data_IF_102659620813
#
_entry.id   IF_102659620813
#
_cell.length_a   1.000
_cell.length_b   1.000
_cell.length_c   1.000
_cell.angle_alpha   90.00
_cell.angle_beta   90.00
_cell.angle_gamma   90.00
#
_symmetry.space_group_name_H-M   'P 1'
#
loop_
_entity.id
_entity.type
_entity.pdbx_description
1 polymer ?
#
# COMPACT_ATOMS: atom_id res chain seq x y z
N UNK A 1 -4.48 61.32 4.58
CA UNK A 1 -5.06 59.77 4.70
C UNK A 1 -4.14 59.11 3.46
N UNK A 2 -3.22 58.44 3.72
CA UNK A 2 -2.53 57.61 2.78
C UNK A 2 -3.33 56.79 2.66
N UNK A 3 -2.87 56.32 0.97
CA UNK A 3 -3.88 55.47 -0.26
C UNK A 3 -3.22 53.77 0.48
N UNK A 4 -4.05 52.79 1.19
CA UNK A 4 -4.41 51.40 1.47
C UNK A 4 -3.20 50.95 0.04
N UNK A 5 -1.99 49.95 0.56
CA UNK A 5 -1.08 49.62 -0.11
C UNK A 5 -1.59 48.45 -0.99
N UNK A 6 -1.09 48.64 -2.34
CA UNK A 6 -1.99 47.19 -3.47
C UNK A 6 -1.49 45.66 -2.87
N UNK A 7 -2.43 45.02 -2.61
CA UNK A 7 -2.34 43.58 -1.97
C UNK A 7 -0.86 42.97 -3.14
N UNK A 8 0.12 42.94 -2.43
CA UNK A 8 1.38 41.96 -3.00
C UNK A 8 0.95 40.42 -3.48
N UNK A 9 0.37 40.41 -5.36
CA UNK A 9 0.37 39.15 -5.64
C UNK A 9 1.80 38.28 -5.63
N UNK A 10 1.70 37.44 -4.38
CA UNK A 10 2.88 36.50 -4.28
C UNK A 10 2.60 35.30 -4.99
N UNK A 11 4.43 35.37 -6.09
CA UNK A 11 4.34 34.26 -7.01
C UNK A 11 4.05 33.14 -6.74
N UNK A 12 3.45 32.23 -7.27
CA UNK A 12 2.78 31.25 -6.75
C UNK A 12 3.91 29.99 -6.51
N UNK A 13 3.46 29.15 -5.42
CA UNK A 13 4.76 28.32 -4.81
C UNK A 13 5.09 27.27 -6.48
N UNK A 14 6.55 27.28 -6.25
CA UNK A 14 7.42 26.40 -7.33
C UNK A 14 6.43 24.89 -7.21
N UNK A 15 6.18 24.93 -8.26
CA UNK A 15 5.46 23.10 -8.18
C UNK A 15 6.78 22.25 -7.77
N UNK A 16 6.51 21.40 -6.82
CA UNK A 16 7.60 20.10 -5.60
C UNK A 16 8.40 19.84 -6.98
N UNK A 17 9.45 19.92 -6.32
CA UNK A 17 10.63 19.17 -6.98
C UNK A 17 10.36 17.99 -7.25
N UNK A 18 10.91 17.24 -8.02
CA UNK A 18 10.71 15.36 -8.27
C UNK A 18 11.11 15.41 -7.48
N UNK A 19 10.88 13.78 -6.90
CA UNK A 19 11.46 13.39 -5.45
C UNK A 19 12.60 12.91 -5.74
N UNK A 20 13.01 12.23 -7.38
CA UNK A 20 14.04 11.76 -7.95
C UNK A 20 14.84 12.20 -8.85
N UNK A 21 15.65 11.73 -9.01
CA UNK A 21 16.79 12.28 -10.13
C UNK A 21 17.33 10.38 -10.39
N UNK A 22 17.02 11.02 -12.39
CA UNK A 22 17.63 9.40 -12.95
C UNK A 22 18.75 9.78 -13.34
N UNK A 23 19.73 9.01 -13.63
CA UNK A 23 21.13 8.43 -14.11
C UNK A 23 20.76 7.42 -14.83
N UNK A 24 21.40 8.09 -16.13
CA UNK A 24 21.53 6.80 -17.49
C UNK A 24 22.30 5.50 -16.43
N UNK A 25 22.36 4.02 -16.77
CA UNK A 25 23.12 3.04 -16.22
C UNK A 25 22.97 2.39 -17.28
N UNK A 26 23.58 0.95 -16.88
CA UNK A 26 23.60 -0.30 -18.48
C UNK A 26 22.94 -1.51 -17.11
N UNK A 27 23.15 -2.63 -17.59
CA UNK A 27 22.77 -3.76 -17.34
C UNK A 27 23.91 -4.12 -16.37
N UNK A 28 24.80 -3.98 -16.43
CA UNK A 28 25.93 -4.21 -15.97
C UNK A 28 26.21 -3.64 -14.97
N UNK A 29 25.84 -2.62 -14.62
CA UNK A 29 26.24 -2.20 -13.25
C UNK A 29 24.96 -2.42 -12.12
N UNK A 30 24.29 -3.65 -12.83
CA UNK A 30 23.41 -3.92 -11.55
C UNK A 30 24.36 -5.26 -10.58
N UNK A 31 24.68 -4.78 -9.93
CA UNK A 31 25.53 -6.04 -8.57
C UNK A 31 24.35 -7.04 -8.79
N UNK A 32 25.19 -8.20 -9.52
CA UNK A 32 24.49 -10.03 -9.32
C UNK A 32 23.57 -9.58 -10.48
N UNK A 33 23.62 -9.18 -11.34
CA UNK A 33 22.42 -9.20 -12.41
C UNK A 33 22.23 -9.97 -13.30
N UNK A 34 23.23 -10.97 -13.45
CA UNK A 34 24.00 -12.31 -14.07
C UNK A 34 23.46 -13.16 -13.70
N UNK A 35 22.86 -13.17 -12.22
CA UNK A 35 22.96 -14.48 -11.38
C UNK A 35 21.50 -13.80 -10.74
N UNK A 36 20.94 -13.61 -11.12
CA UNK A 36 18.87 -13.28 -10.42
C UNK A 36 17.94 -14.00 -11.36
N UNK A 37 17.75 -14.63 -10.51
CA UNK A 37 16.38 -15.48 -11.55
C UNK A 37 14.99 -14.63 -11.98
N UNK A 38 15.45 -14.18 -12.90
CA UNK A 38 14.56 -12.94 -13.32
C UNK A 38 13.16 -13.63 -13.91
N UNK A 39 13.24 -14.91 -14.14
CA UNK A 39 12.44 -15.28 -14.52
C UNK A 39 10.72 -15.74 -13.31
N UNK A 40 11.24 -15.37 -12.17
CA UNK A 40 10.17 -15.38 -11.31
C UNK A 40 9.50 -14.04 -11.43
N UNK A 41 10.34 -13.09 -11.51
CA UNK A 41 9.49 -12.01 -12.11
C UNK A 41 8.38 -12.04 -13.13
N UNK A 42 8.84 -13.20 -13.91
CA UNK A 42 8.11 -13.17 -15.41
C UNK A 42 6.47 -13.30 -14.76
N UNK A 43 5.55 -13.75 -13.89
CA UNK A 43 4.33 -13.83 -13.94
C UNK A 43 3.80 -12.62 -12.99
N UNK A 44 4.25 -11.77 -12.34
CA UNK A 44 4.33 -10.31 -12.26
C UNK A 44 3.86 -9.35 -13.66
N UNK A 45 5.17 -9.51 -14.37
CA UNK A 45 4.74 -8.94 -15.65
C UNK A 45 3.89 -8.89 -16.64
N UNK A 46 3.54 -10.45 -16.51
CA UNK A 46 2.79 -10.74 -17.36
C UNK A 46 1.17 -10.16 -16.72
N UNK A 47 0.63 -10.70 -15.14
CA UNK A 47 -0.35 -9.53 -14.81
C UNK A 47 -0.31 -8.53 -14.93
N UNK A 48 0.37 -7.97 -14.69
CA UNK A 48 1.01 -6.22 -14.81
C UNK A 48 0.74 -5.96 -16.50
N UNK A 49 0.85 -6.70 -17.19
CA UNK A 49 0.24 -6.21 -18.60
C UNK A 49 -0.80 -5.91 -19.16
N UNK A 50 -1.54 -7.07 -18.35
CA UNK A 50 -3.29 -7.03 -18.68
C UNK A 50 -3.93 -5.35 -17.93
N UNK A 51 -3.07 -4.93 -17.11
CA UNK A 51 -3.38 -3.64 -16.71
C UNK A 51 -3.12 -2.24 -17.48
N UNK A 52 -1.43 -2.66 -17.78
CA UNK A 52 -0.70 -1.58 -18.54
C UNK A 52 -0.89 -1.36 -19.72
N UNK A 53 -1.11 -2.67 -20.59
CA UNK A 53 -1.11 -1.96 -21.93
C UNK A 53 -3.20 -2.26 -22.26
N UNK A 54 -3.93 -1.85 -21.21
CA UNK A 54 -5.39 -1.72 -21.11
C UNK A 54 -5.87 -0.37 -20.94
N UNK A 55 -5.10 0.06 -19.99
CA UNK A 55 -5.06 1.65 -19.48
C UNK A 55 -4.75 2.84 -20.31
N UNK A 56 -5.63 3.79 -20.77
CA UNK A 56 -5.47 4.52 -21.81
C UNK A 56 -3.74 5.58 -21.43
N UNK A 57 -3.65 5.91 -20.22
CA UNK A 57 -2.42 6.53 -19.76
C UNK A 57 -0.68 6.14 -20.11
N UNK A 58 -1.11 4.26 -20.45
CA UNK A 58 0.13 3.72 -20.23
C UNK A 58 0.04 2.64 -21.40
N UNK A 59 -1.01 2.61 -22.04
CA UNK A 59 -1.07 1.72 -23.33
C UNK A 59 0.13 2.28 -24.37
N UNK A 60 -0.02 3.76 -24.90
CA UNK A 60 1.35 3.45 -25.35
C UNK A 60 2.65 3.34 -25.25
N UNK A 61 2.81 3.06 -23.96
CA UNK A 61 4.22 3.15 -23.66
C UNK A 61 4.65 1.55 -23.70
N UNK A 62 3.58 0.81 -23.26
CA UNK A 62 3.02 -0.53 -22.53
C UNK A 62 2.94 -1.71 -23.72
N UNK A 63 2.07 -1.39 -24.53
CA UNK A 63 1.29 -2.35 -25.96
C UNK A 63 2.44 -3.31 -26.20
N UNK A 64 3.44 -2.71 -26.94
CA UNK A 64 4.28 -3.57 -27.43
C UNK A 64 5.11 -4.47 -26.60
N UNK A 65 5.80 -4.05 -25.75
CA UNK A 65 6.27 -4.97 -24.55
C UNK A 65 5.49 -6.10 -24.27
N UNK A 66 4.29 -6.00 -23.58
CA UNK A 66 3.25 -6.35 -23.48
C UNK A 66 2.85 -7.46 -24.30
N UNK A 67 2.55 -7.31 -25.79
CA UNK A 67 2.63 -7.94 -26.52
C UNK A 67 3.90 -9.42 -26.62
N UNK A 68 5.32 -8.68 -26.21
CA UNK A 68 6.38 -9.46 -26.78
C UNK A 68 6.35 -10.46 -25.56
N UNK A 69 5.69 -9.84 -24.52
CA UNK A 69 5.50 -11.00 -23.37
C UNK A 69 4.60 -11.90 -23.25
N UNK A 70 3.81 -11.95 -23.88
CA UNK A 70 2.61 -12.65 -24.13
C UNK A 70 2.49 -13.75 -25.33
N UNK A 71 3.61 -13.18 -26.02
CA UNK A 71 4.21 -14.17 -27.31
C UNK A 71 4.93 -15.25 -26.09
N UNK A 72 5.42 -15.25 -25.41
CA UNK A 72 6.19 -16.20 -24.53
C UNK A 72 5.65 -16.39 -23.19
N UNK A 73 4.92 -17.59 -23.22
CA UNK A 73 3.57 -17.87 -21.96
C UNK A 73 5.01 -18.50 -20.61
N UNK A 74 6.08 -18.96 -20.98
CA UNK A 74 7.26 -19.20 -19.87
C UNK A 74 8.35 -18.89 -20.54
N UNK A 75 9.10 -18.82 -19.63
CA UNK A 75 10.67 -18.25 -19.87
C UNK A 75 11.56 -18.75 -18.40
N UNK A 76 12.67 -19.24 -18.62
CA UNK A 76 13.43 -19.73 -17.90
C UNK A 76 14.69 -18.47 -17.58
N UNK A 77 15.45 -18.04 -16.56
CA UNK A 77 16.14 -16.46 -15.79
C UNK A 77 16.86 -16.13 -17.20
N UNK A 78 17.45 -16.52 -18.20
CA UNK A 78 18.29 -16.07 -19.37
C UNK A 78 16.77 -15.75 -20.74
N UNK A 79 16.11 -16.26 -20.64
CA UNK A 79 15.32 -15.79 -21.53
C UNK A 79 14.70 -14.46 -21.36
N UNK A 80 14.19 -14.49 -19.64
CA UNK A 80 14.15 -13.57 -18.93
C UNK A 80 14.40 -12.68 -19.12
N UNK A 81 15.80 -12.23 -18.55
CA UNK A 81 17.04 -11.34 -18.62
C UNK A 81 17.68 -10.76 -20.11
N UNK A 82 16.96 -11.72 -21.18
CA UNK A 82 17.74 -10.99 -22.16
C UNK A 82 16.10 -10.11 -22.98
N UNK A 83 15.18 -10.75 -22.39
CA UNK A 83 13.54 -9.65 -22.34
C UNK A 83 13.95 -7.75 -21.86
N UNK A 84 14.43 -8.35 -20.96
CA UNK A 84 14.43 -7.07 -19.94
C UNK A 84 15.44 -6.33 -20.41
N UNK A 85 16.60 -6.78 -20.89
CA UNK A 85 17.85 -6.06 -21.29
C UNK A 85 17.25 -5.51 -23.07
N UNK A 86 16.60 -6.30 -23.26
CA UNK A 86 15.95 -6.19 -24.91
C UNK A 86 14.69 -4.78 -25.07
N UNK A 87 13.99 -5.03 -23.94
CA UNK A 87 12.76 -4.14 -24.28
C UNK A 87 12.91 -2.81 -22.60
N UNK A 88 14.07 -2.78 -22.35
CA UNK A 88 13.98 -1.79 -20.90
C UNK A 88 15.62 -1.35 -21.38
N UNK A 89 15.73 0.43 -20.58
CA UNK A 89 16.55 0.97 -20.30
C UNK A 89 16.89 1.09 -18.76
N UNK A 90 18.20 0.83 -18.28
CA UNK A 90 18.67 0.98 -17.08
C UNK A 90 18.76 2.41 -16.29
N UNK A 91 18.61 2.39 -15.24
CA UNK A 91 18.94 4.15 -14.76
C UNK A 91 18.84 4.18 -12.99
N UNK A 92 19.75 4.67 -13.23
CA UNK A 92 19.95 4.43 -11.23
C UNK A 92 19.05 5.72 -10.54
N UNK A 93 18.53 5.49 -9.57
CA UNK A 93 17.39 6.93 -9.25
C UNK A 93 17.78 6.77 -7.54
N UNK A 94 17.95 8.21 -8.01
CA UNK A 94 18.72 9.02 -6.42
C UNK A 94 18.18 9.80 -5.60
N UNK A 95 17.95 10.31 -4.83
CA UNK A 95 17.13 11.20 -4.15
C UNK A 95 17.81 13.33 -4.72
N UNK A 96 17.31 14.15 -4.55
CA UNK A 96 17.55 15.43 -5.45
C UNK A 96 19.02 15.95 -4.66
N UNK A 97 19.74 15.39 -2.98
CA UNK A 97 20.60 15.60 -2.74
C UNK A 97 22.02 14.63 -3.55
N UNK A 98 21.58 13.72 -4.39
CA UNK A 98 22.48 12.77 -5.03
C UNK A 98 22.19 11.22 -3.85
N UNK A 99 21.56 11.26 -2.68
CA UNK A 99 21.62 9.93 -1.90
C UNK A 99 21.20 9.09 -2.53
N UNK A 100 21.49 7.77 -2.95
CA UNK A 100 21.20 6.49 -3.44
C UNK A 100 20.88 5.70 -2.40
N UNK A 101 20.64 6.08 -0.70
CA UNK A 101 20.25 4.89 -0.50
C UNK A 101 18.89 5.14 0.23
N UNK A 102 17.95 4.20 0.46
CA UNK A 102 16.98 3.54 0.87
C UNK A 102 16.25 3.24 1.57
N UNK A 103 15.48 3.03 2.40
CA UNK A 103 14.82 2.61 3.39
C UNK A 103 14.05 1.30 2.43
N UNK A 104 13.92 0.37 2.52
CA UNK A 104 13.20 -0.89 1.86
C UNK A 104 12.54 -2.00 3.21
N UNK A 105 11.44 -2.10 3.59
CA UNK A 105 10.27 -2.55 4.47
C UNK A 105 9.96 -3.80 3.86
N UNK A 106 9.80 -4.76 4.58
CA UNK A 106 8.57 -5.72 4.10
C UNK A 106 7.93 -5.48 4.47
N UNK A 107 6.61 -6.56 3.94
CA UNK A 107 4.62 -6.09 4.21
C UNK A 107 4.30 -7.34 4.05
N UNK A 108 3.38 -7.61 4.59
CA UNK A 108 3.26 -9.51 4.36
C UNK A 108 1.51 -9.66 4.55
N UNK A 109 0.97 -10.54 3.96
CA UNK A 109 -0.41 -11.22 3.78
C UNK A 109 -1.00 -11.56 5.35
N UNK A 110 -1.37 -10.91 6.52
CA UNK A 110 -1.85 -11.26 7.73
C UNK A 110 -2.86 -12.55 7.35
N UNK A 111 -3.04 -13.91 8.52
CA UNK A 111 -3.88 -14.28 8.48
C UNK A 111 -4.61 -14.13 9.81
N UNK A 112 -5.97 -13.65 9.74
CA UNK A 112 -6.38 -13.65 10.87
C UNK A 112 -7.83 -14.95 11.02
N UNK A 113 -8.20 -15.25 11.90
CA UNK A 113 -9.26 -15.66 12.80
C UNK A 113 -11.00 -15.19 13.00
N UNK A 114 -11.77 -14.87 11.89
CA UNK A 114 -13.05 -14.58 11.78
C UNK A 114 -14.12 -15.17 11.85
N UNK A 115 -15.25 -14.43 12.05
CA UNK A 115 -16.42 -14.67 11.76
C UNK A 115 -17.40 -14.13 10.38
N UNK A 116 -18.74 -14.45 9.79
CA UNK A 116 -19.58 -13.81 8.70
C UNK A 116 -20.39 -13.05 10.02
N UNK A 117 -20.65 -13.58 11.24
CA UNK A 117 -21.33 -12.99 12.13
C UNK A 117 -21.14 -12.47 13.67
N UNK A 118 -21.18 -11.38 14.02
CA UNK A 118 -20.92 -11.01 15.51
C UNK A 118 -20.78 -11.78 16.72
N UNK A 119 -19.90 -12.21 17.58
CA UNK A 119 -20.35 -12.53 18.23
C UNK A 119 -19.29 -12.27 19.83
N UNK A 120 -19.34 -12.91 20.99
CA UNK A 120 -18.51 -12.87 22.13
C UNK A 120 -16.79 -12.55 21.86
N UNK A 121 -16.65 -14.03 20.97
CA UNK A 121 -15.20 -14.21 20.30
C UNK A 121 -15.18 -13.20 19.22
N UNK A 122 -15.87 -13.07 18.29
CA UNK A 122 -15.68 -12.82 17.40
C UNK A 122 -16.11 -11.02 17.34
N UNK A 123 -15.77 -9.98 18.05
CA UNK A 123 -16.44 -8.89 18.38
C UNK A 123 -15.58 -7.80 17.35
N UNK A 124 -14.78 -7.62 16.95
CA UNK A 124 -14.30 -6.72 16.25
C UNK A 124 -14.32 -6.46 14.79
N UNK A 125 -14.96 -5.32 14.19
CA UNK A 125 -15.99 -5.49 13.12
C UNK A 125 -14.95 -4.76 11.54
N UNK A 126 -14.53 -5.82 10.52
CA UNK A 126 -14.44 -4.90 9.30
C UNK A 126 -15.28 -4.42 8.42
N UNK A 127 -14.95 -3.03 8.40
CA UNK A 127 -16.18 -2.47 7.92
C UNK A 127 -15.66 -2.25 6.65
N UNK A 128 -16.82 -1.87 5.17
CA UNK A 128 -17.07 -1.45 4.30
C UNK A 128 -16.69 0.35 4.25
N UNK A 129 -16.36 0.72 3.60
CA UNK A 129 -16.88 2.04 3.33
C UNK A 129 -17.76 2.55 3.79
N UNK A 130 -18.63 3.52 4.25
CA UNK A 130 -19.58 4.18 4.82
C UNK A 130 -19.87 4.97 3.70
N UNK A 131 -21.77 5.33 3.25
CA UNK A 131 -21.93 5.85 2.48
C UNK A 131 -22.13 7.34 2.22
N UNK A 132 -21.75 7.79 2.95
CA UNK A 132 -21.01 9.50 3.54
C UNK A 132 -20.05 9.58 3.26
N UNK A 133 -18.74 8.51 2.62
CA UNK A 133 -17.64 8.99 2.93
C UNK A 133 -17.26 9.65 1.13
N UNK A 134 -16.81 10.98 1.04
CA UNK A 134 -16.34 12.23 0.58
C UNK A 134 -15.52 11.58 -0.41
N UNK A 135 -14.36 11.79 -1.62
CA UNK A 135 -13.62 11.73 -2.23
C UNK A 135 -13.41 13.24 -2.53
N UNK A 136 -12.72 14.15 -1.81
CA UNK A 136 -12.61 15.64 -2.23
C UNK A 136 -11.53 15.90 -2.99
N UNK A 137 -11.96 16.10 -4.39
CA UNK A 137 -10.98 16.27 -5.35
C UNK A 137 -10.97 18.14 -6.25
N UNK A 138 -10.06 18.91 -5.34
CA UNK A 138 -9.87 20.09 -5.75
C UNK A 138 -8.90 20.78 -6.47
N UNK A 139 -7.94 19.82 -6.74
CA UNK A 139 -6.22 19.99 -7.33
C UNK A 139 -6.57 20.86 -8.69
N UNK A 140 -7.87 20.97 -9.40
CA UNK A 140 -8.10 22.35 -10.20
C UNK A 140 -7.80 23.98 -10.10
N UNK A 141 -8.15 24.05 -8.25
CA UNK A 141 -8.53 25.05 -7.76
C UNK A 141 -7.03 25.86 -7.08
N UNK A 142 -6.98 24.41 -6.04
CA UNK A 142 -5.78 24.30 -4.94
C UNK A 142 -4.67 23.61 -5.71
N UNK A 143 -3.79 23.98 -6.56
CA UNK A 143 -2.51 22.39 -7.14
C UNK A 143 -1.86 21.84 -5.78
N UNK A 144 -1.78 22.80 -4.56
CA UNK A 144 -1.33 21.77 -3.30
C UNK A 144 -2.15 20.54 -3.03
N UNK A 145 -3.28 20.41 -3.32
CA UNK A 145 -3.60 19.25 -3.47
C UNK A 145 -3.73 18.04 -3.91
N UNK A 146 -3.27 18.05 -4.93
CA UNK A 146 -2.57 17.48 -6.16
C UNK A 146 -2.07 15.89 -5.07
N UNK A 147 -2.99 15.06 -5.88
CA UNK A 147 -2.38 13.63 -5.43
C UNK A 147 -2.39 13.35 -3.83
N UNK A 148 -2.84 14.18 -2.81
CA UNK A 148 -3.67 14.01 -1.87
C UNK A 148 -4.81 13.52 -1.73
N UNK A 149 -4.66 12.77 -0.32
CA UNK A 149 -6.36 11.89 -0.20
C UNK A 149 -7.01 12.53 0.60
N UNK A 150 -7.82 13.62 0.09
CA UNK A 150 -8.72 14.32 1.02
C UNK A 150 -9.91 13.43 1.04
N UNK A 151 -9.98 13.28 2.67
CA UNK A 151 -11.49 12.46 2.82
C UNK A 151 -12.56 13.29 3.52
N UNK A 152 -13.70 12.99 3.50
CA UNK A 152 -14.54 14.19 4.20
C UNK A 152 -16.37 13.77 3.96
N UNK A 153 -16.94 14.10 4.78
CA UNK A 153 -18.55 13.89 4.84
C UNK A 153 -19.22 14.98 4.68
N UNK A 154 -20.63 15.39 4.36
CA UNK A 154 -21.56 16.11 4.49
C UNK A 154 -21.83 16.61 5.90
N UNK A 155 -21.79 18.17 6.45
CA UNK A 155 -22.67 18.42 7.74
C UNK A 155 -23.59 19.35 7.39
N UNK A 156 -25.13 19.02 7.00
CA UNK A 156 -25.81 20.44 6.50
C UNK A 156 -25.19 20.01 5.21
N UNK A 157 -24.95 21.69 4.74
CA UNK A 157 -24.70 22.66 3.42
C UNK A 157 -22.66 22.47 3.23
N UNK A 158 -21.86 21.77 4.88
CA UNK A 158 -21.05 21.97 5.04
C UNK A 158 -19.83 20.76 4.48
N UNK A 159 -18.91 20.86 3.98
CA UNK A 159 -17.86 19.42 3.64
C UNK A 159 -16.76 19.68 5.26
N UNK A 160 -17.08 18.60 5.91
CA UNK A 160 -16.26 18.81 6.98
C UNK A 160 -15.53 17.16 7.17
N UNK A 161 -14.25 17.07 8.16
CA UNK A 161 -13.54 15.94 7.74
C UNK A 161 -14.35 14.78 7.94
N UNK A 162 -13.74 13.22 8.00
CA UNK A 162 -14.53 12.14 7.67
C UNK A 162 -14.75 11.99 8.99
N UNK A 163 -15.31 10.74 9.31
CA UNK A 163 -15.35 10.23 10.75
C UNK A 163 -13.90 9.52 11.57
N UNK A 164 -13.26 10.39 12.87
CA UNK A 164 -12.46 9.54 13.14
C UNK A 164 -12.41 8.37 13.90
N UNK A 165 -11.13 7.02 14.12
CA UNK A 165 -11.63 5.98 14.50
C UNK A 165 -12.26 5.94 15.77
N UNK A 166 -11.95 6.87 16.75
CA UNK A 166 -12.95 7.02 17.84
C UNK A 166 -14.11 6.86 17.66
N UNK A 167 -14.64 8.03 16.78
CA UNK A 167 -16.42 8.21 16.26
C UNK A 167 -16.73 6.54 15.46
N UNK A 168 -16.07 6.04 14.69
CA UNK A 168 -16.62 4.72 13.85
C UNK A 168 -16.61 3.87 15.32
N UNK A 169 -15.93 3.28 15.83
CA UNK A 169 -15.87 2.36 17.02
C UNK A 169 -17.18 2.66 17.95
N UNK A 170 -17.36 4.18 18.35
CA UNK A 170 -18.28 4.27 19.30
C UNK A 170 -19.51 4.00 18.84
N UNK A 171 -19.99 3.53 17.38
CA UNK A 171 -21.13 3.71 16.07
C UNK A 171 -21.75 5.36 15.94
N UNK A 172 -20.71 6.32 15.82
CA UNK A 172 -21.34 7.22 15.80
C UNK A 172 -21.16 7.37 14.46
N UNK A 173 -20.53 7.03 13.06
CA UNK A 173 -20.36 7.06 12.08
C UNK A 173 -21.44 5.80 11.24
N UNK A 174 -22.35 6.05 9.60
CA UNK A 174 -23.11 5.41 9.17
C UNK A 174 -22.28 3.72 8.78
N UNK A 175 -21.81 3.23 10.07
CA UNK A 175 -21.42 1.81 9.42
C UNK A 175 -22.25 0.49 9.92
N UNK A 176 -23.61 0.98 10.43
CA UNK A 176 -24.43 0.37 10.82
C UNK A 176 -24.95 -0.73 9.05
N UNK A 177 -24.69 -2.15 9.33
CA UNK A 177 -25.01 -2.80 7.79
C UNK A 177 -23.70 -2.95 6.95
N UNK A 178 -22.40 -2.30 7.28
CA UNK A 178 -21.06 -2.29 6.77
C UNK A 178 -20.33 -3.44 7.37
N UNK A 179 -20.77 -4.05 8.00
CA UNK A 179 -19.19 -4.94 8.70
C UNK A 179 -19.43 -5.89 7.75
N UNK A 180 -18.03 -6.58 6.97
CA UNK A 180 -18.16 -7.54 6.15
C UNK A 180 -17.66 -8.75 7.01
N UNK A 181 -17.00 -8.83 7.62
CA UNK A 181 -16.92 -9.78 8.62
C UNK A 181 -15.71 -9.50 9.78
N UNK A 182 -16.16 -10.15 11.07
CA UNK A 182 -15.90 -9.87 12.46
C UNK A 182 -14.30 -10.83 12.95
N UNK A 183 -13.59 -10.54 13.58
CA UNK A 183 -12.13 -11.11 13.60
C UNK A 183 -12.22 -10.87 15.36
N UNK A 184 -11.08 -11.90 15.92
CA UNK A 184 -11.05 -12.16 17.40
C UNK A 184 -10.30 -11.37 17.98
N UNK A 185 -9.46 -10.71 17.24
CA UNK A 185 -8.21 -9.93 18.28
C UNK A 185 -8.21 -8.16 17.96
N UNK A 186 -8.63 -7.20 18.00
CA UNK A 186 -8.33 -5.86 18.09
C UNK A 186 -7.07 -5.43 17.16
N UNK A 187 -5.71 -6.28 17.96
CA UNK A 187 -4.77 -5.68 17.92
C UNK A 187 -4.28 -6.01 16.18
N UNK A 188 -4.74 -7.22 15.89
CA UNK A 188 -4.68 -8.19 14.52
C UNK A 188 -5.71 -6.99 14.03
N UNK A 189 -6.61 -6.60 13.80
CA UNK A 189 -7.87 -5.91 12.76
C UNK A 189 -6.76 -4.64 12.65
N UNK A 190 -6.32 -4.06 13.87
CA UNK A 190 -5.72 -2.68 13.24
C UNK A 190 -4.09 -2.36 12.63
N UNK A 191 -3.59 -3.70 12.67
CA UNK A 191 -2.26 -4.24 12.09
C UNK A 191 -3.00 -4.44 10.30
N UNK A 192 -3.91 -5.28 10.32
CA UNK A 192 -4.45 -5.66 9.12
C UNK A 192 -4.72 -4.23 8.41
N UNK A 193 -5.18 -3.03 8.85
CA UNK A 193 -5.39 -1.71 8.85
C UNK A 193 -3.74 -1.34 7.84
N UNK A 194 -3.32 -1.51 8.58
CA UNK A 194 -1.80 -0.54 8.12
C UNK A 194 -1.01 -1.45 7.15
N UNK A 195 -1.21 -2.96 7.01
CA UNK A 195 -1.12 -3.78 5.54
C UNK A 195 -1.63 -3.33 4.85
N UNK A 196 -3.22 -3.00 4.99
CA UNK A 196 -4.04 -3.38 3.59
C UNK A 196 -4.78 -4.31 3.33
N UNK A 197 -4.45 -5.35 3.09
CA UNK A 197 -5.01 -6.92 2.80
C UNK A 197 -4.64 -7.45 4.15
N UNK A 198 -5.33 -8.86 3.65
CA UNK A 198 -5.34 -10.05 4.66
C UNK A 198 -5.99 -11.52 4.37
N UNK A 199 -6.30 -12.35 4.95
CA UNK A 199 -6.90 -13.05 5.08
C UNK A 199 -7.87 -13.57 6.17
N UNK A 200 -8.64 -13.97 5.74
CA UNK A 200 -9.53 -13.94 7.43
C UNK A 200 -9.78 -15.88 7.32
N UNK A 201 -9.71 -16.85 8.28
CA UNK A 201 -10.07 -18.17 8.50
C UNK A 201 -11.25 -17.65 8.88
N UNK A 202 -12.29 -18.68 8.15
CA UNK A 202 -13.48 -18.64 8.74
C UNK A 202 -13.96 -19.50 10.09
N UNK A 203 -15.18 -20.02 10.53
CA UNK A 203 -14.79 -21.27 11.33
C UNK A 203 -15.23 -22.24 10.58
N UNK A 204 -15.96 -22.27 9.28
CA UNK A 204 -15.86 -23.81 8.42
C UNK A 204 -14.53 -24.10 7.74
N UNK A 205 -13.32 -23.28 8.66
CA UNK A 205 -12.17 -23.44 7.31
C UNK A 205 -11.69 -22.45 6.11
N UNK A 206 -12.98 -22.35 5.44
CA UNK A 206 -13.02 -21.24 4.44
C UNK A 206 -12.17 -20.07 4.80
N UNK A 207 -11.48 -19.70 3.75
CA UNK A 207 -10.81 -18.53 3.79
C UNK A 207 -11.45 -17.52 2.99
N UNK A 208 -11.78 -16.08 3.49
CA UNK A 208 -11.79 -14.71 2.83
C UNK A 208 -10.58 -14.05 2.56
N UNK A 209 -10.86 -13.47 1.37
CA UNK A 209 -9.67 -12.40 1.17
C UNK A 209 -10.13 -10.93 1.25
N UNK A 210 -9.27 -10.38 2.39
CA UNK A 210 -9.91 -8.78 2.37
C UNK A 210 -9.01 -7.90 1.87
N UNK A 211 -9.20 -6.66 1.25
CA UNK A 211 -8.45 -5.73 0.72
C UNK A 211 -8.81 -4.61 0.93
N UNK A 212 -7.60 -3.20 0.77
CA UNK A 212 -8.56 -1.89 0.86
C UNK A 212 -8.82 -1.27 0.20
N UNK A 213 -10.06 -0.67 0.40
CA UNK A 213 -11.10 -0.10 -0.30
C UNK A 213 -11.14 1.38 -0.14
N UNK A 214 -10.53 1.95 1.13
CA UNK A 214 -10.36 3.12 1.20
C UNK A 214 -10.40 3.22 2.82
N UNK A 215 -9.66 5.03 3.11
CA UNK A 215 -9.58 5.35 4.65
C UNK A 215 -10.53 6.62 4.20
N UNK A 216 -10.67 6.99 6.35
CA UNK A 216 -11.27 8.27 6.37
C UNK A 216 -10.20 9.52 5.94
N UNK A 217 -9.24 9.19 5.47
CA UNK A 217 -8.54 10.64 5.35
C UNK A 217 -7.81 11.14 6.36
N UNK A 218 -8.04 10.74 8.22
CA UNK A 218 -6.89 11.27 9.08
C UNK A 218 -5.57 10.99 9.05
N UNK A 219 -4.61 11.70 9.36
CA UNK A 219 -3.09 11.14 9.52
C UNK A 219 -3.06 9.98 10.56
N UNK A 220 -1.93 9.09 10.36
CA UNK A 220 -1.83 7.80 10.74
C UNK A 220 -0.84 8.88 12.22
N UNK A 221 -1.10 8.20 13.77
CA UNK A 221 -0.52 8.25 14.81
C UNK A 221 -0.33 7.07 14.94
N UNK A 222 1.22 6.59 15.41
CA UNK A 222 1.81 5.22 15.86
C UNK A 222 0.94 4.95 17.29
N UNK A 223 0.59 4.05 17.72
CA UNK A 223 0.39 3.50 18.97
C UNK A 223 1.33 3.13 19.77
N UNK A 224 2.38 2.80 19.11
CA UNK A 224 3.64 2.13 19.29
C UNK A 224 4.54 3.34 19.86
N UNK A 225 4.43 4.62 19.02
CA UNK A 225 4.61 6.04 19.50
C UNK A 225 4.28 6.49 21.00
N UNK A 226 2.75 6.36 21.05
CA UNK A 226 2.03 6.63 21.86
C UNK A 226 2.35 5.56 23.35
N UNK A 227 2.41 4.88 23.03
CA UNK A 227 3.27 3.83 24.23
C UNK A 227 4.71 4.12 24.73
N UNK A 228 5.17 4.34 23.62
CA UNK A 228 6.96 5.13 24.23
C UNK A 228 6.94 6.66 24.98
N UNK A 229 5.83 6.84 24.47
CA UNK A 229 5.99 8.60 24.94
C UNK A 229 5.30 8.51 26.62
N UNK A 230 4.36 7.87 26.63
CA UNK A 230 3.80 7.05 28.27
C UNK A 230 4.94 6.61 28.84
N UNK A 231 6.24 6.30 28.49
CA UNK A 231 7.04 5.15 29.39
C UNK A 231 6.37 4.03 29.47
N UNK A 232 5.85 3.04 28.54
CA UNK A 232 5.33 1.58 28.61
C UNK A 232 5.69 0.64 27.82
N UNK A 233 6.70 1.37 26.97
CA UNK A 233 7.48 0.36 26.21
C UNK A 233 8.59 1.27 25.62
N UNK A 234 9.64 0.48 25.41
CA UNK A 234 11.02 1.47 24.68
C UNK A 234 11.17 1.25 22.93
N UNK A 235 11.64 2.11 22.49
CA UNK A 235 11.61 2.18 20.82
C UNK A 235 12.41 0.91 20.25
N UNK A 236 13.69 0.27 21.06
CA UNK A 236 14.23 -1.03 20.93
C UNK A 236 12.85 -2.54 20.95
N UNK A 237 11.74 -2.59 21.70
CA UNK A 237 11.04 -3.13 21.73
C UNK A 237 9.52 -2.99 21.35
N UNK A 238 9.70 -1.66 20.47
CA UNK A 238 8.22 -1.55 20.26
C UNK A 238 7.85 -2.71 18.76
N UNK A 239 7.34 -3.40 19.11
CA UNK A 239 6.40 -4.64 17.94
C UNK A 239 5.20 -4.28 18.14
N UNK A 240 4.57 -5.18 17.02
CA UNK A 240 3.41 -5.71 16.88
C UNK A 240 2.89 -6.61 17.92
N UNK A 241 3.50 -7.51 18.53
CA UNK A 241 3.97 -8.43 19.80
C UNK A 241 3.91 -7.71 20.94
N UNK A 242 5.07 -6.81 21.06
CA UNK A 242 4.72 -6.03 22.26
C UNK A 242 3.34 -5.33 22.60
N UNK A 243 2.75 -4.73 21.81
CA UNK A 243 1.53 -3.73 21.69
C UNK A 243 -0.21 -5.47 21.88
N UNK A 244 0.53 -6.06 21.58
CA UNK A 244 -0.95 -6.99 21.87
C UNK A 244 -0.71 -7.62 23.14
N UNK A 245 1.35 -7.82 23.82
CA UNK A 245 1.12 -8.28 25.07
C UNK A 245 0.54 -6.97 26.40
N UNK A 246 1.16 -5.64 25.72
CA UNK A 246 0.42 -4.78 26.58
C UNK A 246 -0.77 -4.76 26.19
N UNK A 247 -1.92 -4.73 25.21
CA UNK A 247 -3.17 -4.84 25.38
C UNK A 247 -4.12 -6.05 25.93
N UNK A 248 -3.13 -7.46 25.98
CA UNK A 248 -3.99 -8.08 27.01
C UNK A 248 -3.63 -8.20 28.48
N UNK A 249 -2.61 -7.62 29.27
CA UNK A 249 -2.32 -6.98 30.30
C UNK A 249 -3.22 -5.38 30.71
N UNK A 250 -4.06 -4.45 29.87
CA UNK A 250 -4.36 -3.72 29.91
C UNK A 250 -5.49 -3.88 29.30
N UNK A 251 -6.21 -4.60 29.22
CA UNK A 251 -7.69 -4.79 28.15
C UNK A 251 -8.84 -3.86 28.11
N UNK A 252 -8.81 -3.00 29.13
CA UNK A 252 -9.99 -2.33 29.41
C UNK A 252 -9.12 -1.21 29.11
N UNK A 253 -7.81 -0.71 28.51
CA UNK A 253 -7.13 0.76 28.02
C UNK A 253 -7.17 0.45 26.86
N UNK A 254 -7.18 -0.81 25.70
CA UNK A 254 -6.79 -1.46 24.90
C UNK A 254 -7.40 -0.47 23.60
N UNK A 255 -8.99 -0.23 23.64
CA UNK A 255 -9.47 0.30 23.13
C UNK A 255 -9.24 2.33 23.02
N UNK A 256 -9.15 3.01 24.37
CA UNK A 256 -8.53 3.94 24.10
C UNK A 256 -7.13 4.23 23.28
N UNK A 257 -6.25 3.40 23.59
CA UNK A 257 -5.11 2.88 23.00
C UNK A 257 -5.16 3.23 21.56
N UNK A 258 -5.67 2.69 21.23
CA UNK A 258 -6.35 2.13 19.34
C UNK A 258 -6.81 3.68 18.88
N UNK A 259 -7.46 4.39 19.69
CA UNK A 259 -8.47 5.41 19.42
C UNK A 259 -7.18 6.69 19.23
N UNK A 260 -6.20 6.70 19.41
CA UNK A 260 -5.02 7.60 19.64
C UNK A 260 -5.01 7.84 18.30
N UNK A 261 -5.11 6.40 17.77
CA UNK A 261 -4.42 7.13 16.10
C UNK A 261 -5.87 7.48 15.12
N UNK A 262 -6.18 8.13 15.04
CA UNK A 262 -7.99 8.69 14.21
C UNK A 262 -7.86 8.59 12.92
N UNK A 263 -6.64 7.34 12.06
CA UNK A 263 -7.18 6.57 10.74
C UNK A 263 -7.24 5.68 11.20
N UNK A 264 -8.60 5.66 10.30
CA UNK A 264 -9.10 4.14 9.92
C UNK A 264 -9.28 3.71 8.74
N UNK A 265 -8.73 2.02 8.33
CA UNK A 265 -9.12 1.94 6.78
C UNK A 265 -10.43 0.72 7.06
N UNK A 266 -11.42 1.07 5.88
CA UNK A 266 -12.32 0.30 5.09
C UNK A 266 -11.83 -0.72 3.91
N UNK A 267 -12.37 -1.69 4.26
CA UNK A 267 -11.93 -3.18 3.58
C UNK A 267 -12.96 -3.31 2.22
N UNK A 268 -12.67 -4.32 1.47
CA UNK A 268 -13.51 -4.76 0.41
C UNK A 268 -13.56 -6.63 0.45
N UNK A 269 -14.04 -6.93 0.36
CA UNK A 269 -13.92 -8.20 -0.23
C UNK A 269 -13.27 -8.70 -1.06
N UNK A 270 -12.63 -9.67 -1.53
CA UNK A 270 -11.96 -10.10 -2.78
C UNK A 270 -12.40 -11.11 -3.29
N UNK A 271 -13.09 -11.68 -4.35
CA UNK A 271 -13.84 -12.36 -5.01
C UNK A 271 -12.22 -13.42 -5.17
N UNK A 272 -12.43 -15.12 -5.30
CA UNK A 272 -11.04 -15.43 -5.51
C UNK A 272 -10.84 -15.64 -6.70
N UNK A 273 -9.35 -15.79 -7.08
CA UNK A 273 -9.30 -15.78 -8.68
C UNK A 273 -9.73 -16.94 -9.75
N UNK A 274 -10.00 -17.03 -10.61
CA UNK A 274 -10.73 -17.66 -11.86
C UNK A 274 -9.34 -19.13 -11.39
N UNK A 275 -9.93 -20.26 -11.35
CA UNK A 275 -9.16 -21.34 -10.73
C UNK A 275 -8.32 -21.86 -12.52
N UNK A 276 -6.94 -21.87 -12.43
CA UNK A 276 -6.14 -21.95 -13.45
C UNK A 276 -5.61 -20.99 -13.73
N UNK A 277 -5.56 -19.86 -13.37
CA UNK A 277 -5.56 -18.38 -14.17
C UNK A 277 -4.33 -18.50 -13.39
N UNK A 278 -3.35 -17.12 -14.27
CA UNK A 278 -1.82 -16.81 -13.51
C UNK A 278 -2.50 -16.06 -12.06
N UNK A 279 -3.69 -15.01 -11.90
CA UNK A 279 -3.76 -14.68 -11.01
C UNK A 279 -3.96 -15.58 -9.27
N UNK A 280 -4.45 -16.36 -9.86
CA UNK A 280 -4.70 -17.36 -9.33
C UNK A 280 -3.32 -18.37 -8.42
N UNK A 281 -2.30 -18.60 -9.23
CA UNK A 281 -1.34 -18.98 -9.58
C UNK A 281 -0.10 -18.32 -8.53
N UNK A 282 -0.55 -16.65 -8.63
CA UNK A 282 -0.09 -15.94 -7.39
C UNK A 282 -0.22 -16.23 -6.34
N UNK A 283 -1.78 -15.60 -6.04
CA UNK A 283 -2.11 -15.64 -4.91
C UNK A 283 -1.68 -14.67 -4.10
N UNK A 284 -1.96 -13.88 -4.28
CA UNK A 284 -1.34 -12.67 -3.51
C UNK A 284 -2.13 -11.62 -3.47
N UNK A 285 -2.01 -10.61 -2.44
CA UNK A 285 -2.99 -9.53 -2.19
C UNK A 285 -3.09 -8.44 -3.34
N UNK A 286 -4.01 -7.88 -3.85
CA UNK A 286 -3.96 -6.87 -4.66
C UNK A 286 -3.68 -5.32 -4.29
N UNK A 287 -2.55 -5.05 -5.16
CA UNK A 287 -1.86 -3.96 -4.92
C UNK A 287 -2.64 -2.75 -5.65
N UNK A 288 -2.05 -1.50 -5.36
CA UNK A 288 -2.36 -0.29 -6.38
C UNK A 288 -2.59 -0.35 -7.74
N UNK A 289 -1.73 -1.40 -8.61
CA UNK A 289 -2.12 -1.25 -9.78
C UNK A 289 -2.76 -2.35 -10.28
N UNK A 290 -3.69 -3.05 -9.40
CA UNK A 290 -5.17 -3.93 -9.30
C UNK A 290 -4.82 -4.96 -10.17
N UNK A 291 -3.76 -5.57 -9.41
CA UNK A 291 -3.18 -6.95 -9.79
C UNK A 291 -2.22 -7.73 -8.71
N UNK A 292 -2.63 -8.76 -8.52
CA UNK A 292 -2.23 -9.74 -7.29
C UNK A 292 -0.73 -9.60 -7.24
N UNK A 293 -0.05 -9.52 -6.55
CA UNK A 293 1.24 -9.17 -6.02
C UNK A 293 1.83 -10.30 -5.85
N UNK A 294 3.13 -10.74 -6.71
CA UNK A 294 3.90 -11.64 -6.65
C UNK A 294 5.06 -11.72 -5.17
N UNK A 295 4.49 -12.88 -4.77
CA UNK A 295 5.71 -12.97 -3.63
C UNK A 295 7.46 -12.64 -4.08
N UNK A 296 8.00 -11.92 -3.29
CA UNK A 296 9.15 -11.46 -3.48
C UNK A 296 9.46 -10.79 -4.83
N UNK A 297 8.73 -10.73 -5.71
CA UNK A 297 8.58 -10.35 -6.87
C UNK A 297 8.26 -8.69 -7.72
N UNK A 298 7.51 -7.71 -6.38
CA UNK A 298 6.80 -7.08 -6.34
C UNK A 298 7.31 -6.07 -5.48
N UNK A 299 7.31 -4.83 -5.53
CA UNK A 299 7.22 -3.55 -4.27
C UNK A 299 6.59 -2.69 -4.60
N UNK A 300 6.16 -1.91 -3.38
CA UNK A 300 5.52 -0.76 -3.18
C UNK A 300 6.69 0.46 -3.32
N UNK A 301 6.28 1.48 -4.65
CA UNK A 301 6.61 2.93 -4.37
C UNK A 301 6.16 3.92 -4.29
N UNK A 302 6.64 4.93 -4.28
CA UNK A 302 6.12 6.10 -4.60
C UNK A 302 5.38 6.37 -5.98
N UNK A 303 4.82 6.50 -6.67
CA UNK A 303 4.42 6.82 -8.06
C UNK A 303 4.75 8.11 -8.55
N UNK A 304 5.30 9.26 -8.14
CA UNK A 304 5.95 10.34 -8.60
C UNK A 304 7.24 10.06 -9.03
N UNK A 305 7.86 8.88 -7.80
CA UNK A 305 9.56 8.99 -8.51
C UNK A 305 9.41 7.71 -9.35
N UNK A 306 8.76 6.68 -9.00
CA UNK A 306 8.79 5.28 -9.84
C UNK A 306 7.34 4.74 -10.34
N UNK A 307 7.41 4.87 -11.69
CA UNK A 307 5.70 4.99 -12.25
C UNK A 307 5.46 3.45 -11.55
N UNK A 308 4.25 2.85 -11.79
CA UNK A 308 3.55 1.47 -11.77
C UNK A 308 4.18 1.39 -12.42
N UNK A 309 4.00 -0.56 -12.55
CA UNK A 309 4.66 -1.10 -13.46
C UNK A 309 5.76 -1.27 -13.99
N UNK A 310 6.58 -0.50 -13.45
CA UNK A 310 8.23 -0.48 -13.80
C UNK A 310 8.73 -1.39 -13.29
N UNK A 311 9.82 -1.94 -13.76
CA UNK A 311 10.90 -3.44 -13.26
C UNK A 311 11.93 -1.99 -12.36
N UNK A 312 11.92 -2.77 -11.30
CA UNK A 312 12.85 -2.90 -10.19
C UNK A 312 14.02 -3.29 -10.13
N UNK A 313 15.32 -3.03 -10.23
CA UNK A 313 16.26 -3.54 -9.45
C UNK A 313 16.53 -3.39 -8.05
N UNK A 314 16.75 -4.07 -6.87
CA UNK A 314 16.75 -3.80 -5.65
C UNK A 314 18.10 -4.76 -5.47
N UNK A 315 18.99 -3.84 -4.69
CA UNK A 315 20.77 -4.03 -4.68
C UNK A 315 20.13 -3.62 -2.83
N UNK A 316 20.50 -4.65 -1.79
CA UNK A 316 20.29 -4.52 -0.43
C UNK A 316 20.64 -5.37 0.26
N UNK A 317 20.59 -5.60 1.64
CA UNK A 317 20.66 -6.62 2.05
C UNK A 317 19.72 -7.31 2.76
N UNK A 318 19.13 -8.33 3.29
CA UNK A 318 18.64 -9.08 3.77
C UNK A 318 18.42 -8.46 5.47
N UNK A 319 16.95 -8.38 5.97
CA UNK A 319 16.95 -8.10 7.54
C UNK A 319 17.71 -8.42 8.20
N UNK A 320 18.72 -7.97 9.45
CA UNK A 320 19.59 -8.40 10.09
C UNK A 320 20.59 -9.15 10.00
N UNK A 321 20.92 -8.73 8.51
CA UNK A 321 22.07 -10.02 7.94
C UNK A 321 23.23 -8.81 6.89
N UNK A 322 24.08 -9.10 6.45
CA UNK A 322 24.99 -9.12 5.66
C UNK A 322 24.24 -9.88 3.84
N UNK A 323 23.56 -10.31 4.39
CA UNK A 323 23.68 -11.66 2.92
C UNK A 323 23.05 -10.72 1.69
N UNK A 324 23.47 -10.50 0.65
CA UNK A 324 22.68 -9.50 -0.22
C UNK A 324 21.22 -10.20 -0.68
N UNK A 325 20.46 -9.18 -0.82
CA UNK A 325 19.21 -9.40 -1.63
C UNK A 325 19.69 -8.36 -2.95
N UNK A 326 19.75 -9.18 -3.89
CA UNK A 326 19.86 -8.48 -5.29
C UNK A 326 18.56 -9.22 -5.86
N UNK A 327 18.00 -8.31 -6.72
CA UNK A 327 16.99 -9.21 -7.77
C UNK A 327 15.43 -8.10 -8.38
N UNK A 328 15.35 -8.57 -9.35
CA UNK A 328 14.31 -8.11 -10.07
C UNK A 328 13.06 -7.78 -9.47
N UNK A 329 12.31 -6.85 -9.22
CA UNK A 329 10.94 -6.77 -8.92
C UNK A 329 10.06 -5.72 -9.85
N UNK A 330 9.16 -6.01 -9.72
CA UNK A 330 7.93 -5.23 -10.19
C UNK A 330 6.87 -3.78 -9.43
N UNK A 331 7.36 -2.63 -9.67
CA UNK A 331 6.46 -1.60 -9.31
C UNK A 331 4.55 -1.87 -9.02
N UNK A 332 4.33 -2.50 -8.73
CA UNK A 332 2.92 -2.72 -8.38
C UNK A 332 1.71 -2.36 -7.25
N UNK A 333 2.58 -1.72 -6.37
CA UNK A 333 1.52 -1.40 -5.09
C UNK A 333 2.38 0.08 -5.24
N UNK A 334 1.95 0.83 -4.06
CA UNK A 334 2.39 2.59 -3.29
C UNK A 334 2.14 2.02 -1.80
#
# INVERSE_FOLDING_TARGET
VKPPAAPQVTAPPAAPALPAVYLPATFADLPGWSDDRADLAWPALQVGCKRLAAAPATAAVWQSVCASAASMPAVDAAAARAFFETHFSAWKVTAADGNDQGLVTGYYEPLLSGSLVASAQFATPLYAPPDDLLSVDLASLYPELAGKRVRARLDGRSVVPSWTRAEIEQGRAPVAGKALLFVDDAVDAFFLEIQGSGRVRLEDGSVVRVNYADQNGHPFRSVARVLIDRGELTASHASMQAIRAWGREHAADLPALLDENPSYVFFRIVPPAAPGSLEAAIDGPIGSLGVPLARERTIAVDPRAIPLGAPVYLATTRPLSSTPLQRLVLAQDT
#
